data_IF_273228312814
#
_entry.id   IF_273228312814
#
_cell.length_a   1.000
_cell.length_b   1.000
_cell.length_c   1.000
_cell.angle_alpha   90.00
_cell.angle_beta   90.00
_cell.angle_gamma   90.00
#
_symmetry.space_group_name_H-M   'P 1'
#
loop_
_entity.id
_entity.type
_entity.pdbx_description
1 polymer ?
#
# COMPACT_ATOMS: atom_id res chain seq x y z
N UNK A 1 5.15 -6.68 -11.78
CA UNK A 1 4.68 -6.67 -10.48
C UNK A 1 4.47 -7.51 -9.58
N UNK A 2 5.41 -8.37 -8.24
CA UNK A 2 5.11 -9.12 -7.26
C UNK A 2 5.05 -8.77 -6.29
N UNK A 3 3.58 -9.43 -5.60
CA UNK A 3 3.12 -9.53 -4.22
C UNK A 3 3.61 -10.19 -2.91
N UNK A 4 3.80 -9.48 -2.30
CA UNK A 4 4.40 -10.33 -1.31
C UNK A 4 3.88 -9.72 0.27
N UNK A 5 3.36 -10.65 1.48
CA UNK A 5 2.86 -10.87 2.80
C UNK A 5 3.53 -10.67 3.64
N UNK A 6 3.65 -9.04 4.14
CA UNK A 6 4.82 -9.20 5.48
C UNK A 6 3.87 -8.87 6.68
N UNK A 7 3.08 -9.84 6.41
CA UNK A 7 1.57 -9.75 7.58
C UNK A 7 2.88 -10.20 9.12
N UNK A 8 3.49 -11.75 8.76
CA UNK A 8 3.40 -12.00 10.16
C UNK A 8 5.23 -11.18 10.13
N UNK A 9 5.65 -10.59 9.64
CA UNK A 9 6.91 -9.91 9.89
C UNK A 9 6.44 -8.45 10.68
N UNK A 10 5.55 -8.12 11.00
CA UNK A 10 5.39 -6.96 11.70
C UNK A 10 4.80 -7.66 13.29
N UNK A 11 4.66 -8.89 13.82
CA UNK A 11 4.05 -9.70 14.45
C UNK A 11 5.79 -10.16 15.40
N UNK A 12 6.58 -10.32 15.10
CA UNK A 12 7.46 -10.48 15.81
C UNK A 12 8.35 -9.56 16.05
N UNK A 13 9.20 -10.33 17.35
CA UNK A 13 10.41 -9.08 18.32
C UNK A 13 11.40 -8.50 16.95
N UNK A 14 11.68 -8.32 15.93
CA UNK A 14 12.44 -8.40 14.88
C UNK A 14 12.68 -6.88 15.23
N UNK A 15 13.90 -6.23 15.02
CA UNK A 15 13.99 -4.55 15.25
C UNK A 15 13.87 -4.40 13.65
N UNK A 16 13.43 -4.78 12.76
CA UNK A 16 12.38 -4.50 11.58
C UNK A 16 10.82 -4.17 11.62
N UNK A 17 10.64 -4.83 12.94
CA UNK A 17 9.11 -4.59 12.93
C UNK A 17 8.64 -3.23 13.23
N UNK A 18 7.90 -2.46 11.90
CA UNK A 18 8.13 -1.27 11.67
C UNK A 18 8.18 -0.75 10.32
N UNK A 19 9.51 -1.16 9.67
CA UNK A 19 9.98 -0.76 8.28
C UNK A 19 9.51 -1.46 7.56
N UNK A 20 8.50 -0.84 6.95
CA UNK A 20 7.69 -2.02 5.88
C UNK A 20 8.64 -2.51 4.84
N UNK A 21 9.69 -1.53 4.25
CA UNK A 21 10.76 -1.93 3.11
C UNK A 21 11.69 -2.63 3.97
N UNK A 22 11.93 -3.24 4.82
CA UNK A 22 13.04 -3.80 5.40
C UNK A 22 12.57 -4.92 5.68
N UNK A 23 11.32 -5.87 5.78
CA UNK A 23 10.14 -6.55 5.77
C UNK A 23 9.69 -7.04 4.29
N UNK A 24 9.61 -5.98 3.67
CA UNK A 24 9.32 -6.32 1.77
C UNK A 24 10.98 -7.09 1.26
N UNK A 25 12.17 -6.31 1.93
CA UNK A 25 13.60 -6.88 1.15
C UNK A 25 13.90 -7.92 1.81
N UNK A 26 12.98 -8.61 2.59
CA UNK A 26 13.24 -10.24 3.11
C UNK A 26 13.45 -10.98 2.50
N UNK A 27 13.51 -12.80 2.59
CA UNK A 27 14.35 -13.46 2.24
C UNK A 27 12.97 -14.48 1.62
N UNK A 28 12.41 -14.70 0.51
CA UNK A 28 11.20 -14.77 -0.02
C UNK A 28 11.46 -16.22 -0.77
N UNK A 29 11.17 -17.17 -0.40
CA UNK A 29 11.09 -18.87 -1.08
C UNK A 29 9.74 -18.95 -2.31
N UNK A 30 10.31 -20.01 -3.06
CA UNK A 30 9.59 -19.92 -4.34
C UNK A 30 9.13 -19.42 -5.09
N UNK A 31 9.77 -18.26 -5.62
CA UNK A 31 10.06 -17.49 -7.09
C UNK A 31 11.21 -18.21 -7.94
N UNK A 32 10.72 -18.60 -8.90
CA UNK A 32 11.11 -18.37 -9.90
C UNK A 32 12.13 -17.56 -10.88
N UNK A 33 13.14 -17.71 -11.88
CA UNK A 33 13.63 -16.95 -12.37
C UNK A 33 12.84 -16.61 -13.09
N UNK A 34 12.25 -17.02 -14.14
CA UNK A 34 11.03 -16.42 -15.20
C UNK A 34 10.07 -15.73 -14.48
N UNK A 35 9.74 -15.78 -13.25
CA UNK A 35 8.97 -14.90 -12.36
C UNK A 35 9.16 -14.06 -12.24
N UNK A 36 10.71 -13.80 -11.69
CA UNK A 36 11.91 -12.19 -11.22
C UNK A 36 11.64 -12.01 -12.66
N UNK A 37 11.76 -12.03 -14.07
CA UNK A 37 12.21 -11.63 -15.41
C UNK A 37 10.68 -10.80 -15.61
N UNK A 38 9.85 -11.96 -15.62
CA UNK A 38 8.13 -11.16 -16.04
C UNK A 38 7.56 -10.46 -15.20
N UNK A 39 7.53 -10.72 -13.75
CA UNK A 39 7.00 -9.84 -12.66
C UNK A 39 7.98 -8.82 -12.18
N UNK A 40 9.32 -8.67 -11.77
CA UNK A 40 10.30 -8.47 -10.59
C UNK A 40 10.59 -6.92 -10.92
N UNK A 41 10.04 -5.98 -12.05
CA UNK A 41 9.99 -4.84 -11.79
C UNK A 41 9.53 -4.26 -10.70
N UNK A 42 8.78 -4.22 -10.07
CA UNK A 42 8.18 -3.43 -8.98
C UNK A 42 7.40 -5.19 -7.72
N UNK A 43 7.62 -4.37 -6.68
CA UNK A 43 7.39 -5.30 -5.70
C UNK A 43 6.01 -4.77 -4.77
N UNK A 44 5.12 -5.18 -4.05
CA UNK A 44 3.81 -4.90 -3.72
C UNK A 44 4.02 -5.33 -2.39
N UNK A 45 4.15 -4.97 -1.35
CA UNK A 45 4.22 -4.79 0.07
C UNK A 45 2.63 -5.21 1.10
N UNK A 46 1.96 -6.38 1.22
CA UNK A 46 1.13 -6.08 1.73
C UNK A 46 0.88 -6.99 3.11
N UNK A 47 0.01 -5.87 3.92
CA UNK A 47 -0.44 -6.45 5.67
C UNK A 47 -1.26 -6.45 5.70
N UNK A 48 -1.69 -7.24 6.57
CA UNK A 48 -3.20 -7.43 6.90
C UNK A 48 -4.19 -7.10 5.88
N UNK A 49 -4.14 -7.93 4.71
CA UNK A 49 -4.77 -7.38 3.01
C UNK A 49 -4.75 -6.03 3.03
N UNK A 50 -4.23 -4.96 3.25
CA UNK A 50 -3.60 -3.92 2.94
C UNK A 50 -2.67 -3.73 2.16
N UNK A 51 -2.28 -2.68 1.60
CA UNK A 51 -0.87 -2.21 0.71
C UNK A 51 -0.53 -1.57 1.57
N UNK A 52 1.11 -2.05 2.15
CA UNK A 52 1.78 -1.60 3.28
C UNK A 52 2.46 -0.42 2.17
N UNK A 53 2.69 -0.75 1.30
CA UNK A 53 4.08 -0.11 0.66
C UNK A 53 4.08 -0.34 -1.47
N UNK A 54 5.04 0.66 -1.65
CA UNK A 54 5.18 -0.29 -3.68
C UNK A 54 6.41 0.10 -3.51
N UNK A 55 7.63 -0.37 -3.98
CA UNK A 55 8.80 -0.26 -4.53
C UNK A 55 9.12 -0.93 -6.02
N UNK A 56 10.24 -0.04 -6.17
CA UNK A 56 11.07 -0.59 -7.63
C UNK A 56 12.15 -1.85 -7.09
N UNK A 57 12.02 -2.81 -7.77
CA UNK A 57 12.99 -3.93 -7.83
C UNK A 57 14.00 -3.14 -8.54
N UNK A 58 15.38 -2.91 -7.57
CA UNK A 58 16.58 -2.51 -8.25
C UNK A 58 17.03 -3.55 -8.70
N UNK A 59 17.48 -4.78 -7.77
CA UNK A 59 17.96 -6.36 -8.36
C UNK A 59 17.50 -6.99 -7.31
N UNK A 60 18.00 -8.05 -7.47
CA UNK A 60 18.04 -9.52 -6.42
C UNK A 60 18.98 -10.15 -6.55
N UNK A 61 18.89 -10.68 -5.23
CA UNK A 61 20.05 -11.88 -5.25
C UNK A 61 19.52 -13.10 -4.23
N UNK A 62 19.66 -14.27 -4.63
CA UNK A 62 20.03 -15.52 -4.10
C UNK A 62 21.05 -16.05 -3.21
N UNK A 63 20.82 -16.29 -1.97
CA UNK A 63 22.03 -17.21 -0.97
C UNK A 63 21.50 -18.41 -1.17
N UNK A 64 22.48 -19.11 -0.49
CA UNK A 64 22.18 -21.33 -0.87
C UNK A 64 20.86 -21.54 -0.81
N UNK A 65 20.47 -20.97 -0.15
CA UNK A 65 18.81 -21.26 0.43
C UNK A 65 17.58 -21.32 -0.67
N UNK A 66 17.89 -21.06 -2.02
CA UNK A 66 17.17 -20.74 -2.92
C UNK A 66 16.30 -19.19 -3.06
N UNK A 67 16.20 -18.74 -1.51
CA UNK A 67 15.40 -17.56 -1.34
C UNK A 67 15.68 -16.38 -2.03
N UNK A 68 15.14 -15.90 -2.06
CA UNK A 68 15.24 -14.65 -3.10
C UNK A 68 15.44 -13.06 -2.09
N UNK A 69 16.44 -12.53 -1.95
CA UNK A 69 15.95 -11.36 -1.10
C UNK A 69 16.23 -10.43 -2.59
N UNK A 70 15.44 -9.15 -1.97
CA UNK A 70 15.56 -7.78 -3.32
C UNK A 70 16.13 -6.63 -2.54
N UNK A 71 16.48 -5.97 -3.39
CA UNK A 71 17.45 -4.68 -3.32
C UNK A 71 15.76 -3.50 -3.79
N UNK A 72 15.23 -2.68 -3.20
CA UNK A 72 13.97 -1.79 -3.17
C UNK A 72 14.70 -0.74 -2.81
N UNK A 73 14.19 0.08 -3.99
CA UNK A 73 13.92 1.59 -4.59
C UNK A 73 12.47 2.13 -3.80
N UNK A 74 12.23 3.68 -4.14
CA UNK A 74 11.16 4.04 -3.98
C UNK A 74 10.19 3.86 -5.38
N UNK A 75 8.87 3.71 -5.10
CA UNK A 75 8.49 4.04 -6.34
C UNK A 75 7.12 4.71 -6.26
N UNK A 76 7.61 6.32 -6.36
CA UNK A 76 6.70 7.23 -6.82
C UNK A 76 5.30 7.18 -7.55
N UNK A 77 5.17 6.43 -8.62
CA UNK A 77 4.19 6.48 -9.03
C UNK A 77 3.01 5.57 -8.72
N UNK A 78 3.65 4.64 -7.51
CA UNK A 78 3.03 3.52 -6.73
C UNK A 78 2.14 4.29 -5.68
N UNK A 79 2.89 5.14 -5.09
CA UNK A 79 2.61 5.70 -3.89
C UNK A 79 1.49 5.89 -3.79
N UNK A 80 0.75 6.10 -4.45
CA UNK A 80 -1.08 6.31 -3.85
C UNK A 80 -1.30 5.21 -3.83
N UNK A 81 -0.84 3.65 -4.15
CA UNK A 81 -1.59 2.66 -3.80
C UNK A 81 -1.33 2.68 -2.01
N UNK A 82 -0.44 3.06 -1.31
CA UNK A 82 -0.51 2.29 0.06
C UNK A 82 -1.51 2.97 0.96
N UNK A 83 -1.95 2.10 1.73
CA UNK A 83 -3.37 2.21 2.71
C UNK A 83 -4.45 1.63 1.87
N UNK A 84 -4.85 1.42 0.44
CA UNK A 84 -5.35 0.61 -0.48
C UNK A 84 -5.98 -0.78 -0.18
N UNK A 85 -7.01 -1.19 -0.33
CA UNK A 85 -6.81 -2.68 -0.40
C UNK A 85 -6.23 -3.36 -1.18
N UNK A 86 -5.54 -4.47 -0.59
CA UNK A 86 -4.54 -5.13 -1.78
C UNK A 86 -5.28 -5.88 -3.33
N UNK A 87 -4.53 -6.05 -4.46
CA UNK A 87 -5.39 -6.54 -5.61
C UNK A 87 -5.14 -7.51 -5.84
N UNK A 88 -4.53 -8.48 -4.96
CA UNK A 88 -4.19 -9.86 -4.86
C UNK A 88 -5.26 -10.12 -3.38
N UNK A 89 -5.64 -11.45 -3.52
CA UNK A 89 -6.73 -11.70 -2.27
C UNK A 89 -5.44 -12.84 -1.46
N UNK A 90 -5.48 -12.64 -0.77
CA UNK A 90 -4.46 -13.69 0.20
C UNK A 90 -5.56 -14.64 1.56
N UNK A 91 -5.09 -15.77 1.52
CA UNK A 91 -6.11 -16.44 2.95
C UNK A 91 -5.41 -16.97 3.58
N UNK A 92 -6.02 -16.59 4.78
CA UNK A 92 -5.35 -16.82 5.74
C UNK A 92 -4.49 -18.33 5.98
N UNK A 93 -3.50 -18.54 6.82
CA UNK A 93 -2.74 -19.68 6.59
C UNK A 93 -2.24 -20.24 5.80
N UNK A 94 -1.98 -19.46 4.65
CA UNK A 94 -1.31 -19.74 3.00
C UNK A 94 0.01 -20.11 3.57
N UNK A 95 0.55 -20.72 2.57
CA UNK A 95 2.11 -21.37 2.93
C UNK A 95 3.36 -20.36 1.88
N UNK A 96 2.20 -19.88 1.05
CA UNK A 96 3.06 -18.91 -0.54
C UNK A 96 2.69 -17.91 0.08
N UNK A 97 4.05 -16.70 0.49
CA UNK A 97 3.84 -15.67 0.96
C UNK A 97 4.16 -14.60 -0.37
N UNK A 98 4.01 -14.86 -1.34
CA UNK A 98 4.62 -14.25 -2.66
C UNK A 98 2.76 -14.81 -4.02
N UNK A 99 2.95 -13.63 -4.15
CA UNK A 99 1.69 -13.89 -5.33
C UNK A 99 1.85 -12.95 -6.72
N UNK A 100 2.19 -13.23 -8.22
CA UNK A 100 2.01 -12.54 -9.36
C UNK A 100 1.13 -11.53 -9.31
N UNK A 101 1.33 -10.10 -9.61
CA UNK A 101 0.22 -9.42 -10.47
C UNK A 101 0.31 -9.17 -11.32
N UNK A 102 -0.71 -9.88 -12.20
CA UNK A 102 -0.92 -10.22 -13.36
C UNK A 102 -0.89 -8.82 -14.26
N UNK A 103 -0.32 -8.55 -15.39
CA UNK A 103 0.08 -7.26 -15.95
C UNK A 103 -1.77 -6.63 -16.73
N UNK A 104 -2.73 -7.27 -16.66
CA UNK A 104 -4.19 -6.82 -16.91
C UNK A 104 -4.34 -6.01 -15.67
N UNK A 105 -4.39 -6.73 -14.41
CA UNK A 105 -4.68 -5.87 -13.69
C UNK A 105 -3.62 -4.46 -13.22
N UNK A 106 -2.16 -4.96 -13.10
CA UNK A 106 -1.27 -3.39 -13.12
C UNK A 106 -1.43 -2.62 -14.12
N UNK A 107 -1.88 -2.29 -15.57
CA UNK A 107 -3.11 -1.64 -16.29
C UNK A 107 -3.88 -0.97 -15.80
N UNK A 108 -4.99 -1.63 -15.47
CA UNK A 108 -6.00 -1.56 -14.68
C UNK A 108 -5.95 -0.56 -13.38
N UNK A 109 -4.68 -0.62 -12.50
CA UNK A 109 -4.23 -0.19 -11.01
C UNK A 109 -3.59 1.60 -11.85
N UNK A 110 -2.91 0.92 -13.01
CA UNK A 110 -2.15 2.57 -13.78
C UNK A 110 -3.24 3.80 -14.18
N UNK A 111 -4.05 3.07 -14.97
CA UNK A 111 -5.49 3.75 -15.52
C UNK A 111 -6.28 4.25 -14.35
N UNK A 112 -6.47 4.21 -12.93
CA UNK A 112 -6.75 4.12 -11.85
C UNK A 112 -6.06 5.40 -11.19
N UNK A 113 -5.05 5.72 -11.52
CA UNK A 113 -3.96 6.55 -11.21
C UNK A 113 -4.64 8.06 -10.21
N UNK A 114 -4.75 8.16 -9.21
CA UNK A 114 -5.50 9.66 -8.82
C UNK A 114 -4.53 10.88 -9.68
N UNK A 115 -5.32 11.78 -9.50
CA UNK A 115 -4.72 13.32 -9.55
C UNK A 115 -4.57 13.65 -8.41
N UNK A 116 -3.13 12.64 -7.99
CA UNK A 116 -2.60 13.81 -6.97
C UNK A 116 -1.70 15.26 -6.61
N UNK A 117 -2.49 16.17 -5.64
CA UNK A 117 -1.87 17.11 -4.90
C UNK A 117 -0.88 17.05 -3.57
N UNK A 118 -0.14 17.26 -3.64
CA UNK A 118 0.47 17.18 -2.55
C UNK A 118 1.06 18.85 -2.25
N UNK A 119 0.75 19.23 -0.80
CA UNK A 119 0.27 20.62 -0.11
C UNK A 119 1.37 20.74 1.16
N UNK A 120 2.04 20.16 0.85
CA UNK A 120 3.85 20.40 1.63
C UNK A 120 3.43 19.62 3.09
N UNK A 121 4.67 19.52 3.73
CA UNK A 121 4.08 18.96 4.92
C UNK A 121 3.97 17.63 5.08
N UNK A 122 3.79 16.91 4.50
CA UNK A 122 3.65 15.27 3.94
C UNK A 122 2.16 15.03 4.00
N UNK A 123 1.41 16.17 3.82
CA UNK A 123 -0.31 16.36 3.46
C UNK A 123 0.10 16.07 1.93
N UNK A 124 -1.32 15.08 1.37
CA UNK A 124 -1.56 14.81 -0.28
C UNK A 124 -2.77 14.74 -0.28
N UNK A 125 -3.44 15.08 -1.12
CA UNK A 125 -5.08 14.79 -1.39
C UNK A 125 -4.94 14.03 -2.79
N UNK A 126 -5.31 12.79 -3.01
CA UNK A 126 -5.66 11.79 -4.06
C UNK A 126 -7.27 11.88 -4.53
N UNK A 127 -6.89 12.72 -5.89
CA UNK A 127 -8.60 12.75 -6.66
C UNK A 127 -8.67 11.67 -7.54
N UNK A 128 -9.87 10.54 -7.44
CA UNK A 128 -9.68 9.37 -8.48
C UNK A 128 -10.08 10.13 -9.12
N UNK A 129 -9.95 9.32 -10.66
CA UNK A 129 -10.12 10.06 -11.94
C UNK A 129 -11.31 9.78 -12.64
N UNK A 130 -12.45 9.64 -11.58
CA UNK A 130 -14.03 10.13 -11.90
C UNK A 130 -13.98 11.22 -11.60
N UNK A 131 -13.19 12.18 -10.51
CA UNK A 131 -13.15 13.52 -9.94
C UNK A 131 -14.43 13.16 -8.64
N UNK A 132 -14.96 12.22 -8.70
CA UNK A 132 -15.77 12.11 -7.52
C UNK A 132 -15.82 11.49 -6.23
N UNK A 133 -14.76 10.74 -6.02
CA UNK A 133 -13.75 10.47 -4.65
C UNK A 133 -12.52 11.07 -4.39
N UNK A 134 -12.32 11.57 -3.14
CA UNK A 134 -10.91 11.89 -3.15
C UNK A 134 -10.80 11.01 -1.79
N UNK A 135 -9.41 10.76 -1.45
CA UNK A 135 -8.61 10.88 -0.54
C UNK A 135 -7.59 11.57 0.33
N UNK A 136 -7.74 11.71 1.31
CA UNK A 136 -6.56 12.91 2.29
C UNK A 136 -5.79 11.96 2.72
N UNK A 137 -4.46 12.11 2.68
CA UNK A 137 -3.56 11.01 3.54
C UNK A 137 -2.78 12.28 4.11
N UNK A 138 -2.58 11.97 5.75
CA UNK A 138 -1.50 12.81 6.27
C UNK A 138 -0.19 12.22 6.89
N UNK A 139 0.63 13.33 7.30
CA UNK A 139 2.14 12.78 7.34
C UNK A 139 2.78 11.63 8.00
N UNK A 140 1.58 11.56 8.86
CA UNK A 140 1.85 9.85 9.64
C UNK A 140 0.50 9.21 9.73
N UNK A 141 0.55 8.01 10.60
CA UNK A 141 -0.62 6.95 10.83
C UNK A 141 -1.25 8.04 12.99
N UNK A 142 -0.50 8.50 12.72
CA UNK A 142 -1.06 9.46 14.31
C UNK A 142 -1.88 10.34 13.77
N UNK A 143 -2.62 11.12 12.63
CA UNK A 143 -3.13 11.69 12.31
C UNK A 143 -4.47 10.99 11.69
N UNK A 144 -5.84 11.15 12.10
CA UNK A 144 -6.74 10.42 11.72
C UNK A 144 -7.73 11.21 11.19
N UNK A 145 -8.66 11.09 10.10
CA UNK A 145 -9.52 12.09 9.72
C UNK A 145 -11.01 11.76 10.66
N UNK A 146 -11.58 12.48 11.32
CA UNK A 146 -12.41 12.38 12.26
C UNK A 146 -14.06 12.66 11.75
N UNK A 147 -14.16 13.81 10.88
CA UNK A 147 -14.95 14.04 10.12
C UNK A 147 -14.86 14.59 8.74
N UNK A 148 -16.02 14.84 7.93
CA UNK A 148 -15.73 15.37 6.82
C UNK A 148 -16.96 16.11 6.75
N UNK A 149 -17.06 17.38 6.46
CA UNK A 149 -18.54 18.04 6.26
C UNK A 149 -18.15 19.57 5.16
N UNK A 150 -19.07 19.94 4.27
CA UNK A 150 -19.18 20.79 3.53
C UNK A 150 -17.91 21.31 3.14
N UNK A 151 -17.00 19.87 2.12
CA UNK A 151 -15.94 20.17 2.07
C UNK A 151 -14.43 20.53 2.64
N UNK A 152 -15.04 20.53 4.31
CA UNK A 152 -13.76 20.91 5.28
C UNK A 152 -13.51 19.26 5.98
N UNK A 153 -12.07 18.82 6.36
CA UNK A 153 -11.92 17.88 7.20
C UNK A 153 -11.59 18.02 8.37
N UNK A 154 -12.08 17.40 9.71
CA UNK A 154 -11.85 17.44 10.70
C UNK A 154 -10.74 16.17 10.74
N UNK A 155 -9.68 17.17 11.29
CA UNK A 155 -8.49 16.08 11.48
C UNK A 155 -8.57 15.61 13.65
N UNK A 156 -8.07 14.60 13.93
CA UNK A 156 -6.95 14.24 15.44
C UNK A 156 -5.83 13.70 15.21
N UNK A 157 -5.38 13.97 16.63
CA UNK A 157 -3.91 13.13 16.65
C UNK A 157 -4.82 12.03 17.56
N UNK A 158 -4.04 10.53 16.98
CA UNK A 158 -4.72 9.57 17.24
C UNK A 158 -4.28 9.24 18.89
N UNK A 159 -3.17 9.84 19.65
CA UNK A 159 -2.73 9.41 21.27
C UNK A 159 -4.05 9.74 21.90
N UNK A 160 -4.77 10.31 21.43
CA UNK A 160 -6.24 11.06 22.08
C UNK A 160 -7.33 9.74 21.81
N UNK A 161 -7.12 8.82 21.14
CA UNK A 161 -8.46 8.03 20.73
C UNK A 161 -8.01 6.81 21.52
N UNK A 162 -8.51 6.20 22.73
CA UNK A 162 -8.67 4.86 23.13
C UNK A 162 -8.98 4.09 21.97
N UNK A 163 -8.48 2.91 21.40
CA UNK A 163 -9.24 2.23 21.09
C UNK A 163 -10.32 1.97 19.61
N UNK A 164 -9.98 2.69 19.29
CA UNK A 164 -11.08 2.45 17.88
C UNK A 164 -10.44 2.29 16.52
N UNK A 165 -10.65 1.19 16.20
CA UNK A 165 -10.53 0.71 14.68
C UNK A 165 -10.58 1.98 14.07
N UNK A 166 -9.49 2.15 13.08
CA UNK A 166 -9.48 3.23 11.49
C UNK A 166 -9.51 2.00 11.00
N UNK A 167 -11.16 2.83 10.48
CA UNK A 167 -11.30 2.35 9.21
C UNK A 167 -11.22 3.70 7.98
N UNK A 168 -10.67 3.61 6.97
CA UNK A 168 -10.67 4.90 6.32
C UNK A 168 -11.92 5.28 5.63
N UNK A 169 -12.17 6.60 6.22
CA UNK A 169 -13.59 7.49 5.89
C UNK A 169 -13.34 7.69 4.42
N UNK A 170 -14.75 7.33 3.67
CA UNK A 170 -14.80 7.54 2.44
C UNK A 170 -15.74 8.95 2.32
N UNK A 171 -15.59 10.22 1.79
CA UNK A 171 -16.39 11.04 1.85
C UNK A 171 -17.00 11.06 -0.08
N UNK A 172 -18.45 10.36 0.29
CA UNK A 172 -19.34 10.51 -0.78
C UNK A 172 -19.83 12.16 -1.47
N UNK A 173 -20.14 12.95 -2.51
CA UNK A 173 -20.63 13.84 -2.58
C UNK A 173 -21.94 13.70 -3.14
N UNK A 174 -22.75 13.34 -2.33
CA UNK A 174 -24.18 13.24 -3.46
C UNK A 174 -24.29 15.15 -3.86
N UNK A 175 -24.14 15.37 -4.94
CA UNK A 175 -24.90 16.29 -5.77
C UNK A 175 -26.63 16.79 -5.40
N UNK A 176 -27.24 17.08 -4.52
CA UNK A 176 -28.36 17.39 -4.58
C UNK A 176 -28.91 18.61 -5.29
N UNK A 177 -29.25 18.72 -6.51
CA UNK A 177 -29.82 20.02 -7.28
C UNK A 177 -30.64 20.51 -6.31
N UNK A 178 -30.89 22.00 -6.09
CA UNK A 178 -32.06 22.73 -5.47
C UNK A 178 -32.51 22.95 -6.90
N UNK A 179 -34.06 23.03 -6.90
CA UNK A 179 -35.48 23.77 -7.84
C UNK A 179 -35.76 25.20 -7.13
#
# INVERSE_FOLDING_TARGET
MLAVNITVSFTGDDERAGDVRACAAGRWANIADSTLEAFGDELLAVANGYVAGVFTVRGWSRDGDRKVAFDLGPAPDWDWLTGQASPVQWSRGQANAVRKVGGVIVSALRARRPHRVDSGHGWSLDVSPDGRTATVRGPSSAVVVTAVHAGVAWLAVADNLGSASAAPATARTDSATPH
#
